data_IF_574345139264
#
_entry.id   IF_574345139264
#
_cell.length_a   1.000
_cell.length_b   1.000
_cell.length_c   1.000
_cell.angle_alpha   90.00
_cell.angle_beta   90.00
_cell.angle_gamma   90.00
#
_symmetry.space_group_name_H-M   'P 1'
#
loop_
_entity.id
_entity.type
_entity.pdbx_description
1 polymer ?
#
# COMPACT_ATOMS: atom_id res chain seq x y z
N UNK A 1 2.45 -20.65 -7.79
CA UNK A 1 3.03 -20.15 -6.56
C UNK A 1 2.17 -19.85 -5.37
N UNK A 2 1.77 -18.60 -6.18
CA UNK A 2 0.54 -18.38 -4.40
C UNK A 2 -0.79 -17.85 -5.80
N UNK A 3 -1.48 -17.44 -4.68
CA UNK A 3 -2.80 -17.52 -5.33
C UNK A 3 -2.88 -15.69 -4.96
N UNK A 4 -2.30 -15.09 -4.18
CA UNK A 4 -2.69 -13.46 -3.61
C UNK A 4 -0.78 -13.07 -3.37
N UNK A 5 -0.34 -11.88 -4.24
CA UNK A 5 1.00 -11.82 -3.64
C UNK A 5 0.54 -10.05 -3.40
N UNK A 6 1.97 -9.79 -2.10
CA UNK A 6 1.99 -9.10 -1.01
C UNK A 6 3.25 -7.98 -1.63
N UNK A 7 4.02 -7.19 -2.22
CA UNK A 7 4.74 -6.45 -2.73
C UNK A 7 4.95 -5.40 -1.93
N UNK A 8 5.72 -4.89 -1.53
CA UNK A 8 5.84 -3.90 -0.49
C UNK A 8 6.51 -3.00 -1.87
N UNK A 9 6.26 -1.22 -2.16
CA UNK A 9 6.52 -0.39 -2.85
C UNK A 9 7.99 0.02 -2.48
N UNK A 10 8.35 0.25 -1.04
CA UNK A 10 9.72 -0.20 -0.96
C UNK A 10 11.04 -0.89 -1.14
N UNK A 11 10.53 -2.37 -1.67
CA UNK A 11 11.37 -3.50 -1.67
C UNK A 11 11.18 -3.44 -3.34
N UNK A 12 9.93 -3.73 -4.44
CA UNK A 12 9.86 -4.14 -5.09
C UNK A 12 10.79 -3.71 -6.22
N UNK A 13 11.23 -2.25 -6.07
CA UNK A 13 11.53 -1.10 -6.82
C UNK A 13 10.47 -0.18 -7.61
N UNK A 14 9.72 0.30 -6.49
CA UNK A 14 9.11 1.62 -6.24
C UNK A 14 7.28 1.09 -6.49
N UNK A 15 7.11 2.56 -6.74
CA UNK A 15 5.54 2.66 -7.06
C UNK A 15 5.16 1.86 -8.59
N UNK A 16 6.38 2.51 -9.69
CA UNK A 16 5.58 1.80 -11.31
C UNK A 16 6.06 0.46 -11.30
N UNK A 17 6.98 -0.69 -10.71
CA UNK A 17 7.41 -1.62 -10.29
C UNK A 17 6.24 -2.71 -9.85
N UNK A 18 5.43 -1.79 -8.93
CA UNK A 18 4.84 -2.38 -8.11
C UNK A 18 3.09 -2.04 -9.03
N UNK A 19 2.71 -1.49 -9.82
CA UNK A 19 2.14 -1.06 -10.84
C UNK A 19 2.05 -2.39 -11.51
N UNK A 20 3.30 -2.44 -12.06
CA UNK A 20 3.02 -3.27 -13.36
C UNK A 20 3.01 -4.65 -12.88
N UNK A 21 3.73 -5.17 -11.81
CA UNK A 21 3.61 -6.37 -11.28
C UNK A 21 2.41 -6.75 -10.60
N UNK A 22 1.34 -5.37 -10.36
CA UNK A 22 0.28 -5.83 -9.81
C UNK A 22 -0.95 -6.10 -11.63
N UNK A 23 -0.86 -5.58 -12.51
CA UNK A 23 -1.14 -5.76 -14.01
C UNK A 23 -1.03 -7.03 -14.64
N UNK A 24 0.12 -7.49 -14.38
CA UNK A 24 0.86 -8.63 -14.93
C UNK A 24 0.19 -9.88 -13.98
N UNK A 25 -0.21 -9.88 -12.68
CA UNK A 25 -0.79 -10.78 -12.12
C UNK A 25 -2.50 -10.52 -12.04
N UNK A 26 -2.79 -9.80 -12.67
CA UNK A 26 -4.37 -9.91 -13.10
C UNK A 26 -4.62 -10.32 -14.21
N UNK A 27 -3.49 -10.92 -14.98
CA UNK A 27 -3.33 -11.47 -16.25
C UNK A 27 -3.90 -12.90 -15.67
N UNK A 28 -3.28 -13.14 -14.65
CA UNK A 28 -2.86 -14.38 -14.31
C UNK A 28 -4.19 -14.63 -13.15
N UNK A 29 -5.06 -14.15 -13.06
CA UNK A 29 -6.27 -13.80 -11.83
C UNK A 29 -5.56 -14.37 -10.62
N UNK A 30 -4.30 -13.62 -10.26
CA UNK A 30 -3.75 -13.72 -9.15
C UNK A 30 -4.18 -12.38 -8.76
N UNK A 31 -4.20 -12.10 -6.95
CA UNK A 31 -4.80 -11.64 -5.74
C UNK A 31 -4.07 -10.36 -5.84
N UNK A 32 -3.99 -9.09 -5.13
CA UNK A 32 -2.95 -8.11 -4.84
C UNK A 32 -3.47 -7.55 -3.38
N UNK A 33 -2.35 -8.07 -2.91
CA UNK A 33 -2.75 -7.53 -1.21
C UNK A 33 -1.14 -6.89 -0.80
N UNK A 34 -0.92 -5.58 -1.37
CA UNK A 34 0.55 -5.00 -0.90
C UNK A 34 0.92 -5.20 0.43
N UNK A 35 2.22 -5.18 0.73
CA UNK A 35 2.71 -4.97 2.13
C UNK A 35 3.21 -3.34 2.38
N UNK A 36 3.20 -3.30 3.63
CA UNK A 36 3.70 -1.93 3.89
C UNK A 36 4.28 -1.25 5.44
N UNK A 37 3.55 -2.25 6.53
CA UNK A 37 4.21 -1.10 7.96
C UNK A 37 5.40 -1.27 7.87
N UNK A 38 6.62 -1.19 7.26
CA UNK A 38 7.56 -0.62 7.74
C UNK A 38 7.87 0.32 6.78
N UNK A 39 7.55 1.44 6.05
CA UNK A 39 7.74 2.51 5.14
C UNK A 39 6.97 3.61 5.99
N UNK A 40 6.10 3.40 7.30
CA UNK A 40 5.80 4.76 7.91
C UNK A 40 5.17 5.52 6.88
N UNK A 41 4.74 7.07 7.28
CA UNK A 41 3.75 7.51 6.80
C UNK A 41 3.85 7.76 5.38
N UNK A 42 5.07 8.13 5.05
CA UNK A 42 5.75 8.50 3.78
C UNK A 42 5.42 7.22 2.46
N UNK A 43 5.47 6.08 3.37
CA UNK A 43 5.57 5.26 2.55
C UNK A 43 3.70 4.53 2.62
N UNK A 44 3.38 4.88 3.59
CA UNK A 44 1.27 4.49 3.64
C UNK A 44 1.10 5.77 2.66
N UNK A 45 1.17 6.66 2.08
CA UNK A 45 1.09 8.20 1.49
C UNK A 45 1.81 7.19 0.01
N UNK A 46 2.98 7.12 -0.60
CA UNK A 46 3.00 5.89 -1.74
C UNK A 46 2.06 4.98 -2.00
N UNK A 47 1.86 4.10 -0.90
CA UNK A 47 0.98 2.98 -1.00
C UNK A 47 -0.40 3.10 -1.33
N UNK A 48 -1.30 4.10 -0.34
CA UNK A 48 -2.00 4.34 -0.87
C UNK A 48 -2.51 5.49 -2.16
N UNK A 49 -1.70 5.86 -2.72
CA UNK A 49 -1.61 6.67 -4.34
C UNK A 49 -1.71 5.10 -5.49
N UNK A 50 -0.49 3.96 -5.09
CA UNK A 50 -0.54 3.29 -6.36
C UNK A 50 -1.66 2.55 -6.13
N UNK A 51 -2.26 2.00 -4.78
CA UNK A 51 -3.26 1.26 -4.69
C UNK A 51 -4.62 1.40 -5.32
N UNK A 52 -4.95 2.89 -5.28
CA UNK A 52 -6.04 3.68 -5.72
C UNK A 52 -5.92 3.49 -7.55
N UNK A 53 -4.73 3.10 -7.70
CA UNK A 53 -4.47 2.54 -9.88
C UNK A 53 -4.98 1.48 -9.83
N UNK A 54 -4.75 0.34 -8.69
CA UNK A 54 -4.30 -1.12 -9.12
C UNK A 54 -5.92 -1.66 -10.07
N UNK A 55 -5.80 -2.71 -11.02
CA UNK A 55 -6.89 -3.24 -11.47
C UNK A 55 -7.48 -4.07 -10.43
N UNK A 56 -8.91 -4.82 -10.90
CA UNK A 56 -9.90 -5.79 -9.82
C UNK A 56 -9.26 -6.81 -8.96
N UNK A 57 -7.99 -6.69 -9.14
CA UNK A 57 -7.47 -8.23 -8.59
C UNK A 57 -6.83 -7.73 -7.21
N UNK A 58 -7.02 -6.00 -6.83
CA UNK A 58 -6.70 -5.68 -5.67
C UNK A 58 -7.62 -5.91 -4.32
N UNK A 59 -7.36 -6.16 -3.20
CA UNK A 59 -8.15 -6.71 -2.39
C UNK A 59 -7.91 -5.89 -1.35
N UNK A 60 -6.64 -5.29 -0.75
CA UNK A 60 -6.42 -4.80 0.08
C UNK A 60 -5.33 -4.63 0.39
N UNK A 61 -4.38 -3.49 1.23
CA UNK A 61 -3.18 -3.40 1.64
C UNK A 61 -2.85 -3.39 3.34
N UNK A 62 -1.43 -3.60 3.66
CA UNK A 62 -1.61 -3.47 4.92
C UNK A 62 -1.52 -2.30 5.34
N UNK A 63 -2.03 -1.46 6.95
CA UNK A 63 -1.94 -0.51 7.38
C UNK A 63 -0.80 -0.16 8.41
N UNK A 64 0.14 0.71 7.99
CA UNK A 64 0.84 0.12 9.47
C UNK A 64 -0.15 1.21 10.58
N UNK A 65 0.42 0.74 11.56
CA UNK A 65 0.04 1.70 12.89
C UNK A 65 1.16 2.37 13.51
N UNK A 66 0.80 3.93 13.64
CA UNK A 66 2.28 4.88 14.34
C UNK A 66 2.10 4.57 15.60
N UNK A 67 3.18 3.56 15.74
CA UNK A 67 3.62 3.13 17.11
C UNK A 67 4.08 4.31 17.74
N UNK A 68 5.05 5.27 17.29
CA UNK A 68 5.75 6.01 17.91
C UNK A 68 4.80 7.18 17.92
N UNK A 69 5.68 8.37 18.68
CA UNK A 69 4.58 9.56 18.95
C UNK A 69 5.31 10.67 17.97
N UNK A 70 6.65 10.27 17.48
CA UNK A 70 7.03 11.10 16.77
C UNK A 70 6.61 11.27 14.92
N UNK A 71 5.44 10.32 14.76
CA UNK A 71 5.28 9.81 13.60
C UNK A 71 4.58 10.96 13.05
N UNK A 72 3.46 11.32 13.74
CA UNK A 72 2.71 12.18 13.25
C UNK A 72 3.46 13.85 13.17
N UNK A 73 4.26 13.71 13.32
CA UNK A 73 5.40 15.39 13.09
C UNK A 73 5.99 15.51 11.82
N UNK A 74 6.54 14.17 11.10
CA UNK A 74 6.74 13.85 10.15
C UNK A 74 5.70 14.57 8.35
N UNK A 75 4.62 14.37 8.42
CA UNK A 75 3.58 15.08 7.62
C UNK A 75 3.07 15.99 7.99
N UNK A 76 2.66 17.40 7.44
CA UNK A 76 1.97 18.72 7.88
C UNK A 76 0.54 18.29 7.13
N UNK A 77 -0.61 18.55 7.62
CA UNK A 77 -2.06 18.91 6.63
C UNK A 77 -2.56 17.50 7.01
N UNK A 78 -2.55 16.19 7.56
CA UNK A 78 -3.07 15.06 7.52
C UNK A 78 -4.29 15.43 8.80
N UNK A 79 -5.31 15.18 8.52
CA UNK A 79 -6.76 15.06 9.86
C UNK A 79 -6.12 14.08 10.51
N UNK A 80 -6.72 13.95 11.58
CA UNK A 80 -6.34 13.43 12.90
C UNK A 80 -6.90 11.86 12.75
N UNK A 81 -8.12 11.90 12.12
CA UNK A 81 -7.98 9.99 11.34
C UNK A 81 -8.01 10.08 10.46
N UNK A 82 -7.23 9.31 9.82
CA UNK A 82 -7.21 9.08 8.16
C UNK A 82 -8.16 7.69 7.79
N UNK A 83 -8.20 6.73 8.40
CA UNK A 83 -8.89 5.18 8.37
C UNK A 83 -10.15 5.39 8.89
N UNK A 84 -11.51 4.83 7.71
CA UNK A 84 -12.82 5.27 8.39
C UNK A 84 -13.30 3.94 8.21
N UNK A 85 -14.31 2.91 8.76
CA UNK A 85 -14.51 1.79 8.05
C UNK A 85 -14.27 1.22 7.58
N UNK A 86 -12.65 0.93 8.31
CA UNK A 86 -12.10 0.11 7.35
C UNK A 86 -11.34 0.56 5.85
N UNK A 87 -11.57 2.16 5.57
CA UNK A 87 -11.18 2.04 4.55
C UNK A 87 -9.82 3.75 4.46
N UNK A 88 -9.35 4.20 2.88
CA UNK A 88 -8.10 4.99 3.25
C UNK A 88 -9.01 6.36 2.35
#
# INVERSE_FOLDING_TARGET
AVRVIGPDPADIGGIAELKWVAEHACMHSILMAPHGTANGLLGLGALINVCATLPANYIAFEYPSASDPWWEDLVIGLPKQIVRDSML
#
